data_IF_207773875933
#
_entry.id   IF_207773875933
#
_cell.length_a   1.000
_cell.length_b   1.000
_cell.length_c   1.000
_cell.angle_alpha   90.00
_cell.angle_beta   90.00
_cell.angle_gamma   90.00
#
_symmetry.space_group_name_H-M   'P 1'
#
loop_
_entity.id
_entity.type
_entity.pdbx_description
1 polymer ?
#
# COMPACT_ATOMS: atom_id res chain seq x y z
N UNK A 1 -25.64 63.33 39.32
CA UNK A 1 -27.38 63.74 39.54
C UNK A 1 -27.97 62.65 39.15
N UNK A 2 -28.29 62.07 40.04
CA UNK A 2 -29.53 62.19 41.14
C UNK A 2 -30.59 61.91 39.97
N UNK A 3 -31.99 61.05 40.61
CA UNK A 3 -32.29 59.85 41.57
C UNK A 3 -33.06 59.07 40.62
N UNK A 4 -33.41 57.53 41.16
CA UNK A 4 -34.06 56.86 42.54
C UNK A 4 -35.28 57.09 42.04
N UNK A 5 -36.06 56.12 42.21
CA UNK A 5 -37.48 55.94 42.68
C UNK A 5 -38.67 56.19 41.61
N UNK A 6 -39.82 55.17 41.87
CA UNK A 6 -40.65 54.72 42.49
C UNK A 6 -41.81 54.25 41.98
N UNK A 7 -42.37 52.54 42.28
CA UNK A 7 -43.45 52.19 42.74
C UNK A 7 -44.84 53.14 42.66
N UNK A 8 -45.58 52.62 42.09
CA UNK A 8 -46.75 51.79 42.89
C UNK A 8 -48.40 51.87 41.77
N UNK A 9 -48.69 50.44 41.44
CA UNK A 9 -49.90 50.36 41.77
C UNK A 9 -51.48 50.70 41.65
N UNK A 10 -52.51 49.61 41.75
CA UNK A 10 -53.89 50.09 41.45
C UNK A 10 -54.62 49.68 40.47
N UNK A 11 -55.33 48.32 39.58
CA UNK A 11 -56.12 48.57 38.31
C UNK A 11 -56.90 47.36 38.52
N UNK A 12 -57.50 46.35 40.05
CA UNK A 12 -58.47 45.33 39.82
C UNK A 12 -59.54 45.76 39.01
N UNK A 13 -60.13 45.15 37.92
CA UNK A 13 -61.26 45.11 37.33
C UNK A 13 -62.06 43.37 37.10
N UNK A 14 -62.40 42.66 37.79
CA UNK A 14 -62.58 41.60 37.15
C UNK A 14 -63.47 41.25 35.97
N UNK A 15 -63.23 39.82 35.28
CA UNK A 15 -64.01 39.18 34.29
C UNK A 15 -64.09 38.21 34.39
N UNK A 16 -65.05 37.42 34.63
CA UNK A 16 -64.84 35.64 34.95
C UNK A 16 -65.73 35.59 33.56
N UNK A 17 -64.61 34.71 33.59
CA UNK A 17 -64.44 33.64 31.82
C UNK A 17 -64.87 32.21 32.06
N UNK A 18 -65.32 31.39 32.42
CA UNK A 18 -65.31 29.95 32.50
C UNK A 18 -64.60 29.98 30.46
N UNK A 19 -63.51 29.05 31.15
CA UNK A 19 -62.78 28.01 30.37
C UNK A 19 -62.81 26.67 30.56
N UNK A 20 -63.73 25.97 29.60
CA UNK A 20 -63.71 24.30 29.69
C UNK A 20 -62.63 23.52 29.32
N UNK A 21 -61.95 23.01 30.70
CA UNK A 21 -60.78 22.63 30.76
C UNK A 21 -61.32 20.89 29.70
N UNK A 22 -60.66 20.52 28.11
CA UNK A 22 -60.74 19.81 27.56
C UNK A 22 -59.29 19.47 27.92
N UNK A 23 -59.08 18.31 28.60
CA UNK A 23 -57.61 17.67 28.57
C UNK A 23 -57.72 16.76 27.92
N UNK A 24 -56.74 17.24 26.39
CA UNK A 24 -56.22 16.58 25.59
C UNK A 24 -55.18 15.27 26.30
N UNK A 25 -55.56 14.19 26.10
CA UNK A 25 -54.28 13.55 26.34
C UNK A 25 -53.45 13.12 25.20
N UNK A 26 -52.24 13.95 25.46
CA UNK A 26 -51.23 13.88 24.47
C UNK A 26 -50.59 12.66 25.15
N UNK A 27 -50.82 11.22 24.40
CA UNK A 27 -50.37 10.50 24.30
C UNK A 27 -48.45 10.59 23.89
N UNK A 28 -48.04 10.91 24.79
CA UNK A 28 -46.41 11.11 24.37
C UNK A 28 -46.06 9.94 23.74
N UNK A 29 -45.67 9.96 22.41
CA UNK A 29 -45.18 8.53 22.01
C UNK A 29 -43.56 8.58 22.44
N UNK A 30 -43.49 7.50 23.21
CA UNK A 30 -42.22 7.57 23.66
C UNK A 30 -41.08 6.99 22.41
N UNK A 31 -40.11 8.04 22.19
CA UNK A 31 -39.12 7.88 21.27
C UNK A 31 -38.81 6.46 21.21
N UNK A 32 -38.94 5.58 20.47
CA UNK A 32 -38.21 4.15 20.57
C UNK A 32 -37.59 4.40 20.13
N UNK A 33 -36.49 4.54 21.08
CA UNK A 33 -35.00 4.11 20.67
C UNK A 33 -34.02 3.45 19.48
N UNK A 34 -33.83 4.08 18.71
CA UNK A 34 -33.35 3.79 17.67
C UNK A 34 -32.32 2.53 18.20
N UNK A 35 -31.90 1.79 18.20
CA UNK A 35 -30.83 0.10 18.33
C UNK A 35 -29.51 1.21 17.69
N UNK A 36 -28.82 2.25 19.16
CA UNK A 36 -27.72 1.97 18.84
C UNK A 36 -26.76 1.36 17.76
N UNK A 37 -26.25 1.87 16.86
CA UNK A 37 -25.22 1.50 15.56
C UNK A 37 -24.74 0.11 16.20
N UNK A 38 -24.41 -1.00 15.13
CA UNK A 38 -24.11 -1.77 15.72
C UNK A 38 -22.62 -1.86 16.00
N UNK A 39 -21.79 -2.09 16.97
CA UNK A 39 -20.74 -2.40 18.18
C UNK A 39 -19.92 -3.53 17.43
N UNK A 40 -20.19 -3.27 16.31
CA UNK A 40 -19.50 -4.34 15.54
C UNK A 40 -17.80 -4.17 15.29
N UNK A 41 -16.55 -4.21 16.12
CA UNK A 41 -15.11 -3.50 15.59
C UNK A 41 -15.18 -3.99 14.20
N UNK A 42 -14.27 -2.68 14.01
CA UNK A 42 -13.79 -2.62 12.32
C UNK A 42 -13.30 -4.16 11.97
N UNK A 43 -14.00 -4.56 11.03
CA UNK A 43 -13.61 -6.04 10.44
C UNK A 43 -12.11 -5.70 10.20
N UNK A 44 -11.17 -6.87 10.32
CA UNK A 44 -9.67 -6.66 9.69
C UNK A 44 -9.18 -6.61 8.50
N UNK A 45 -8.53 -5.50 7.95
CA UNK A 45 -7.93 -6.04 6.33
C UNK A 45 -6.78 -7.32 6.32
N UNK A 46 -6.52 -7.06 7.14
CA UNK A 46 -5.56 -8.23 7.57
C UNK A 46 -5.72 -9.24 9.24
N UNK A 47 -5.25 -10.21 9.09
CA UNK A 47 -5.57 -10.83 10.65
C UNK A 47 -4.37 -11.86 10.78
N UNK A 48 -3.93 -12.09 11.77
CA UNK A 48 -2.51 -13.25 11.73
C UNK A 48 -2.44 -13.91 13.61
N UNK A 49 -2.19 -15.13 13.31
CA UNK A 49 -1.18 -15.05 14.88
C UNK A 49 0.07 -14.05 15.22
N UNK A 50 -0.21 -13.65 16.25
CA UNK A 50 1.14 -12.84 17.11
C UNK A 50 2.07 -14.06 17.44
N UNK A 51 3.24 -13.40 17.38
CA UNK A 51 4.31 -14.31 17.64
C UNK A 51 4.49 -15.55 18.72
N UNK A 52 3.67 -14.79 19.94
CA UNK A 52 4.14 -15.89 20.97
C UNK A 52 3.33 -17.21 21.65
N UNK A 53 2.42 -17.53 20.96
CA UNK A 53 1.12 -18.49 21.08
C UNK A 53 0.70 -18.57 21.98
N UNK A 54 0.57 -17.43 22.46
CA UNK A 54 -0.67 -16.41 23.77
C UNK A 54 -2.26 -16.89 22.95
N UNK A 55 -1.91 -17.22 21.80
CA UNK A 55 -3.60 -17.14 21.00
C UNK A 55 -4.01 -15.71 20.37
N UNK A 56 -3.40 -15.10 20.74
CA UNK A 56 -3.38 -13.40 20.58
C UNK A 56 -3.28 -13.49 18.87
N UNK A 57 -4.32 -12.54 18.51
CA UNK A 57 -4.16 -12.26 17.05
C UNK A 57 -4.02 -10.85 16.96
N UNK A 58 -3.21 -10.69 15.44
CA UNK A 58 -2.87 -9.48 15.24
C UNK A 58 -4.46 -8.84 14.47
N UNK A 59 -3.76 -7.60 14.19
CA UNK A 59 -5.62 -7.18 13.11
C UNK A 59 -4.81 -5.68 12.56
N UNK A 60 -4.82 -5.51 11.43
CA UNK A 60 -4.54 -4.48 10.63
C UNK A 60 -5.51 -3.97 10.11
N UNK A 61 -5.98 -3.26 10.63
CA UNK A 61 -7.97 -2.12 10.07
C UNK A 61 -7.37 -1.26 8.73
N UNK A 62 -8.07 -0.85 8.08
CA UNK A 62 -8.29 -0.09 6.67
C UNK A 62 -7.90 1.23 7.07
N UNK A 63 -8.59 1.68 8.14
CA UNK A 63 -8.86 3.18 8.67
C UNK A 63 -7.32 3.68 9.53
N UNK A 64 -7.30 2.48 9.89
CA UNK A 64 -5.45 2.71 11.12
C UNK A 64 -4.73 1.78 10.66
N UNK A 65 -4.35 1.63 9.13
CA UNK A 65 -3.77 1.08 8.44
C UNK A 65 -2.02 0.84 8.71
N UNK A 66 -1.62 2.22 8.88
CA UNK A 66 -0.30 2.47 8.72
C UNK A 66 0.38 2.27 10.48
N UNK A 67 -0.91 2.78 11.35
CA UNK A 67 -0.42 2.31 12.80
C UNK A 67 -0.45 1.05 13.15
N UNK A 68 -1.25 -0.15 12.69
CA UNK A 68 -1.25 -1.09 12.83
C UNK A 68 0.14 -2.05 12.41
N UNK A 69 -0.09 -1.52 10.93
CA UNK A 69 1.04 -1.96 10.49
C UNK A 69 2.40 -1.87 10.92
N UNK A 70 2.32 -0.54 11.74
CA UNK A 70 3.95 -0.22 12.43
C UNK A 70 4.57 -0.95 13.72
N UNK A 71 2.59 -0.98 14.62
CA UNK A 71 2.66 -2.15 15.82
C UNK A 71 3.06 -3.53 14.87
N UNK A 72 2.47 -3.85 14.49
CA UNK A 72 2.69 -5.39 13.69
C UNK A 72 4.14 -5.62 13.50
N UNK A 73 5.01 -4.68 12.73
CA UNK A 73 6.18 -4.59 12.53
C UNK A 73 7.30 -4.74 13.66
N UNK A 74 6.84 -3.75 14.80
CA UNK A 74 7.28 -4.06 15.64
C UNK A 74 7.68 -5.69 16.83
N UNK A 75 6.36 -5.46 16.78
CA UNK A 75 5.56 -7.32 17.73
C UNK A 75 7.07 -7.92 17.17
N UNK A 76 6.75 -8.37 15.40
CA UNK A 76 7.74 -9.11 15.28
C UNK A 76 9.29 -8.69 14.82
N UNK A 77 9.37 -7.81 14.62
CA UNK A 77 10.93 -7.59 15.08
C UNK A 77 11.33 -7.96 16.73
N UNK A 78 10.64 -7.45 17.81
CA UNK A 78 11.26 -7.86 19.25
C UNK A 78 10.95 -9.14 19.29
N UNK A 79 9.71 -9.95 18.89
CA UNK A 79 9.95 -11.28 18.43
C UNK A 79 10.75 -12.40 18.10
N UNK A 80 11.88 -11.69 17.13
CA UNK A 80 12.78 -12.08 17.01
C UNK A 80 14.07 -11.50 17.25
N UNK A 81 14.17 -10.52 18.22
CA UNK A 81 15.41 -9.78 18.48
C UNK A 81 15.85 -8.45 17.17
N UNK A 82 15.45 -8.53 16.42
CA UNK A 82 15.81 -7.45 15.69
C UNK A 82 15.24 -6.36 15.96
N UNK A 83 16.63 -4.97 15.83
CA UNK A 83 15.93 -3.52 16.42
C UNK A 83 14.75 -3.12 15.38
N UNK A 84 13.87 -2.24 16.39
CA UNK A 84 12.33 -2.65 15.11
C UNK A 84 12.53 -1.12 13.91
N UNK A 85 13.26 -0.09 14.31
CA UNK A 85 13.81 0.70 13.68
C UNK A 85 14.86 0.21 11.88
N UNK A 86 15.72 -0.67 12.44
CA UNK A 86 16.24 -1.75 11.53
C UNK A 86 15.08 -2.75 10.53
N UNK A 87 14.42 -3.28 11.14
CA UNK A 87 13.23 -3.81 10.61
C UNK A 87 12.39 -2.96 9.66
N UNK A 88 11.61 -2.17 9.97
CA UNK A 88 11.04 -0.97 9.72
C UNK A 88 11.55 -0.52 8.38
N UNK A 89 13.01 -0.05 8.39
CA UNK A 89 13.88 0.00 7.43
C UNK A 89 13.65 -0.52 6.25
N UNK A 90 13.87 -1.92 6.98
CA UNK A 90 13.93 -2.96 5.60
C UNK A 90 12.91 -3.23 5.08
N UNK A 91 11.76 -3.46 5.84
CA UNK A 91 10.57 -3.81 4.99
C UNK A 91 9.97 -2.26 4.12
N UNK A 92 10.61 -1.25 4.55
CA UNK A 92 10.65 -0.04 3.69
C UNK A 92 10.82 -0.04 2.10
N UNK A 93 12.88 -0.57 2.34
CA UNK A 93 13.07 -0.34 1.68
C UNK A 93 12.80 -1.53 0.25
N UNK A 94 11.45 -2.61 0.44
CA UNK A 94 11.49 -3.66 0.26
C UNK A 94 10.32 -2.82 -0.71
N UNK A 95 9.29 -2.86 -0.33
CA UNK A 95 7.79 -2.62 -0.58
C UNK A 95 7.16 -0.57 -0.46
N UNK A 96 8.47 -0.10 0.39
CA UNK A 96 7.96 1.03 1.03
C UNK A 96 5.89 0.86 1.58
N UNK A 97 5.95 -0.11 2.27
CA UNK A 97 5.11 -1.18 3.06
C UNK A 97 3.98 -1.12 2.20
N UNK A 98 4.36 -1.37 0.66
CA UNK A 98 3.25 -1.99 0.26
C UNK A 98 2.48 -2.95 0.16
N UNK A 99 1.62 -3.66 0.51
CA UNK A 99 1.14 -4.82 0.62
C UNK A 99 1.66 -5.85 -0.83
N UNK A 100 1.05 -4.98 -1.82
CA UNK A 100 0.44 -5.75 -2.91
C UNK A 100 1.48 -5.25 -3.79
N UNK A 101 2.65 -5.15 -3.66
CA UNK A 101 4.28 -4.67 -4.26
C UNK A 101 4.69 -6.35 -4.88
N UNK A 102 4.73 -5.93 -6.52
CA UNK A 102 5.59 -6.82 -7.23
C UNK A 102 7.00 -6.58 -7.62
N UNK A 103 8.09 -7.28 -7.63
CA UNK A 103 9.28 -6.38 -8.52
C UNK A 103 8.99 -6.74 -9.66
N UNK A 104 10.16 -6.41 -10.95
CA UNK A 104 10.38 -6.82 -12.24
C UNK A 104 11.25 -8.18 -11.96
N UNK A 105 12.01 -8.75 -10.65
CA UNK A 105 12.22 -10.10 -10.76
C UNK A 105 10.99 -11.34 -9.88
N UNK A 106 10.10 -10.27 -9.59
CA UNK A 106 9.06 -11.48 -9.30
C UNK A 106 9.03 -11.43 -7.92
N UNK A 107 9.67 -10.47 -6.98
CA UNK A 107 9.63 -11.00 -5.58
C UNK A 107 8.37 -10.21 -5.28
N UNK A 108 7.83 -10.26 -4.37
CA UNK A 108 6.20 -10.51 -3.79
C UNK A 108 6.15 -9.94 -2.45
N UNK A 109 4.85 -9.13 -2.22
CA UNK A 109 4.46 -8.40 -1.30
C UNK A 109 5.23 -7.72 -0.51
N UNK A 110 4.57 -7.43 1.27
CA UNK A 110 5.10 -6.13 1.87
C UNK A 110 6.52 -6.46 2.26
N UNK A 111 7.17 -7.63 2.18
CA UNK A 111 8.56 -8.32 2.45
C UNK A 111 9.51 -8.18 1.08
N UNK A 112 8.47 -8.40 -0.02
CA UNK A 112 9.53 -9.09 -1.35
C UNK A 112 10.06 -10.34 -1.45
N UNK A 113 9.17 -10.97 -0.62
CA UNK A 113 9.76 -12.49 -0.72
C UNK A 113 9.65 -13.10 -2.45
N UNK A 114 11.12 -13.11 -2.81
CA UNK A 114 10.95 -14.35 -4.32
C UNK A 114 9.91 -15.39 -4.05
N UNK A 115 9.72 -15.85 -4.93
CA UNK A 115 8.45 -17.09 -4.85
C UNK A 115 8.95 -18.62 -4.11
N UNK A 116 9.98 -19.29 -4.63
CA UNK A 116 10.85 -20.13 -4.42
C UNK A 116 11.06 -20.10 -2.79
N UNK A 117 11.73 -18.83 -2.24
CA UNK A 117 12.00 -18.17 -0.76
C UNK A 117 11.01 -18.57 -0.20
N UNK A 118 9.62 -17.67 -0.47
CA UNK A 118 8.64 -18.22 -0.18
C UNK A 118 8.19 -19.62 0.53
N UNK A 119 7.67 -20.04 -0.78
CA UNK A 119 8.25 -21.69 -0.50
C UNK A 119 8.87 -22.28 0.38
N UNK A 120 9.91 -22.41 0.50
CA UNK A 120 11.46 -22.41 1.43
C UNK A 120 11.03 -22.58 2.93
N UNK A 121 10.20 -21.28 3.02
CA UNK A 121 9.98 -20.66 4.29
C UNK A 121 8.68 -20.62 4.91
N UNK A 122 7.60 -21.65 3.86
CA UNK A 122 5.95 -22.00 4.30
C UNK A 122 5.22 -20.76 4.12
N UNK A 123 5.72 -19.80 3.33
CA UNK A 123 4.69 -18.99 3.33
C UNK A 123 3.86 -18.77 2.13
N UNK A 124 2.44 -19.21 2.46
CA UNK A 124 1.56 -19.91 0.97
C UNK A 124 1.09 -18.69 0.26
N UNK A 125 0.99 -17.56 0.80
CA UNK A 125 0.92 -16.31 0.38
C UNK A 125 1.74 -15.04 0.74
N UNK A 126 2.73 -14.47 -0.24
CA UNK A 126 3.51 -13.12 0.27
C UNK A 126 2.38 -12.13 0.31
N UNK A 127 1.26 -12.17 0.25
CA UNK A 127 0.39 -10.81 0.23
C UNK A 127 -0.66 -10.55 1.15
N UNK A 128 -0.19 -11.55 1.90
CA UNK A 128 -0.87 -12.06 3.39
C UNK A 128 0.43 -10.80 4.55
N UNK A 129 -0.16 -9.87 4.66
CA UNK A 129 0.67 -9.33 5.39
C UNK A 129 1.60 -9.56 6.90
N UNK A 130 0.33 -9.72 7.71
CA UNK A 130 1.12 -10.23 9.09
C UNK A 130 1.77 -11.38 8.85
N UNK A 131 1.21 -12.42 7.68
CA UNK A 131 2.41 -13.78 7.65
C UNK A 131 3.92 -13.76 7.13
N UNK A 132 3.56 -12.72 5.95
CA UNK A 132 5.01 -11.88 5.15
C UNK A 132 6.23 -11.61 6.28
N UNK A 133 5.24 -10.39 7.14
CA UNK A 133 5.95 -9.76 8.14
C UNK A 133 6.80 -11.12 9.38
N UNK A 134 6.34 -11.47 9.46
CA UNK A 134 6.05 -12.48 10.67
C UNK A 134 7.62 -13.46 9.80
N UNK A 135 7.48 -13.78 8.82
CA UNK A 135 8.18 -14.87 7.61
C UNK A 135 9.13 -14.26 7.97
N UNK A 136 9.65 -12.80 7.39
CA UNK A 136 10.38 -12.00 7.36
C UNK A 136 11.35 -11.92 8.42
N UNK A 137 10.94 -11.37 9.31
CA UNK A 137 11.49 -11.28 10.84
C UNK A 137 12.07 -12.69 11.10
N UNK A 138 11.63 -13.88 10.99
CA UNK A 138 12.44 -14.75 11.32
C UNK A 138 13.08 -15.30 10.85
N UNK A 139 13.17 -15.06 9.06
CA UNK A 139 13.95 -15.33 8.32
C UNK A 139 15.52 -14.36 8.34
N UNK A 140 15.11 -13.06 8.49
CA UNK A 140 16.22 -12.50 9.09
C UNK A 140 17.20 -12.69 10.67
N UNK A 141 16.17 -13.50 11.55
CA UNK A 141 16.96 -13.78 12.46
C UNK A 141 18.05 -14.99 11.76
N UNK A 142 17.22 -16.16 11.57
CA UNK A 142 17.99 -17.29 10.88
C UNK A 142 19.51 -16.57 9.82
N UNK A 143 19.20 -15.59 8.97
CA UNK A 143 20.42 -15.22 8.54
C UNK A 143 21.44 -14.31 9.63
N UNK A 144 20.49 -13.51 9.99
CA UNK A 144 21.84 -12.81 11.05
C UNK A 144 22.98 -14.28 11.88
N UNK A 145 21.67 -15.86 12.45
CA UNK A 145 22.55 -15.97 13.15
C UNK A 145 23.52 -17.28 12.13
N UNK A 146 23.38 -17.21 10.84
CA UNK A 146 24.21 -17.46 10.06
C UNK A 146 25.62 -16.97 9.92
N UNK A 147 25.29 -15.44 9.51
CA UNK A 147 26.63 -14.67 8.61
C UNK A 147 26.75 -13.78 10.12
N UNK A 148 26.38 -13.88 11.27
CA UNK A 148 27.26 -13.02 12.54
C UNK A 148 26.71 -12.00 12.50
N UNK A 149 26.04 -11.59 11.92
CA UNK A 149 25.49 -9.59 12.26
C UNK A 149 24.28 -9.40 11.19
N UNK A 150 23.89 -8.67 12.03
CA UNK A 150 22.54 -7.61 10.86
C UNK A 150 22.96 -7.14 9.60
N UNK A 151 23.50 -6.72 9.30
CA UNK A 151 24.33 -6.10 8.39
C UNK A 151 24.42 -6.92 7.13
N UNK A 152 25.25 -7.87 7.61
CA UNK A 152 25.50 -9.28 6.65
C UNK A 152 23.90 -10.09 6.75
N UNK A 153 23.07 -9.59 7.69
CA UNK A 153 21.65 -10.64 7.27
C UNK A 153 21.17 -9.87 6.49
N UNK A 154 21.24 -8.11 6.41
CA UNK A 154 20.38 -7.52 5.44
C UNK A 154 20.84 -7.49 3.80
N UNK A 155 22.33 -7.99 3.71
CA UNK A 155 23.14 -8.15 2.47
C UNK A 155 22.66 -10.18 2.05
N UNK A 156 22.52 -10.91 2.68
CA UNK A 156 22.00 -12.30 2.46
C UNK A 156 20.14 -12.00 1.71
N UNK A 157 19.38 -10.85 2.57
CA UNK A 157 18.24 -10.85 2.22
C UNK A 157 18.49 -10.15 0.80
N UNK A 158 18.79 -9.03 0.55
CA UNK A 158 18.69 -9.03 -0.44
C UNK A 158 19.13 -9.87 -2.30
N UNK A 159 20.66 -10.19 -1.79
CA UNK A 159 21.74 -11.03 -2.48
C UNK A 159 20.96 -12.27 -2.78
N UNK A 160 20.47 -12.91 -1.93
CA UNK A 160 20.32 -14.28 -1.62
C UNK A 160 21.12 -14.79 -0.67
N UNK A 161 21.28 -15.70 -0.20
CA UNK A 161 22.35 -16.40 0.81
C UNK A 161 23.48 -16.69 -0.21
N UNK A 162 23.29 -17.36 -1.01
CA UNK A 162 24.48 -17.74 -1.77
C UNK A 162 25.55 -16.25 -3.01
N UNK A 163 24.72 -15.71 -2.53
CA UNK A 163 24.76 -14.10 -3.42
C UNK A 163 26.19 -13.38 -2.16
N UNK A 164 25.59 -13.95 -1.19
CA UNK A 164 26.92 -13.24 0.27
C UNK A 164 27.23 -14.44 0.60
N UNK A 165 27.44 -15.16 0.16
CA UNK A 165 28.38 -16.18 0.79
C UNK A 165 29.58 -16.19 -0.41
N UNK A 166 29.34 -15.90 -1.44
CA UNK A 166 30.03 -15.68 -3.09
C UNK A 166 30.58 -14.31 -2.61
N UNK A 167 30.43 -13.06 -2.43
CA UNK A 167 30.82 -11.87 -1.30
C UNK A 167 32.08 -12.13 -0.23
N UNK A 168 31.48 -13.41 0.55
CA UNK A 168 32.52 -13.34 1.67
C UNK A 168 33.97 -14.47 1.17
N UNK A 169 33.96 -14.90 0.00
CA UNK A 169 35.34 -15.86 -0.40
C UNK A 169 35.87 -14.90 -1.76
N UNK A 170 34.73 -13.93 -2.16
CA UNK A 170 35.55 -13.29 -3.89
C UNK A 170 35.78 -12.25 -3.60
N UNK A 171 35.05 -11.40 -2.61
CA UNK A 171 34.94 -9.58 -2.40
C UNK A 171 33.43 -9.01 -3.28
N UNK A 172 33.09 -9.76 -3.97
CA UNK A 172 32.53 -9.39 -5.33
C UNK A 172 30.65 -8.88 -4.98
N UNK A 173 30.16 -7.92 -4.29
CA UNK A 173 28.95 -7.66 -3.90
C UNK A 173 28.69 -6.93 -5.39
N UNK A 174 26.89 -7.16 -5.74
CA UNK A 174 26.30 -6.30 -6.60
C UNK A 174 26.18 -4.62 -5.53
N UNK A 175 26.19 -3.62 -6.13
CA UNK A 175 25.62 -2.30 -6.00
C UNK A 175 24.72 -1.96 -5.42
N UNK A 176 23.77 -2.77 -6.30
CA UNK A 176 22.21 -2.73 -5.28
C UNK A 176 22.32 -3.70 -4.09
N UNK A 177 22.83 -4.08 -3.63
CA UNK A 177 22.54 -5.12 -2.50
C UNK A 177 23.72 -3.85 -1.26
N UNK A 178 25.31 -3.39 -1.82
CA UNK A 178 25.84 -2.46 -0.65
C UNK A 178 25.15 -1.56 -0.55
N UNK A 179 24.34 -0.93 -1.42
CA UNK A 179 23.31 0.29 -1.36
C UNK A 179 22.35 0.24 -0.74
N UNK A 180 21.55 -1.25 -0.67
CA UNK A 180 20.68 -1.75 0.41
C UNK A 180 21.12 -1.51 1.75
N UNK A 181 21.99 -2.61 1.94
CA UNK A 181 22.73 -2.39 3.31
C UNK A 181 23.22 -0.76 4.14
N UNK A 182 23.54 0.08 3.30
CA UNK A 182 23.77 1.64 3.78
C UNK A 182 22.60 1.92 3.73
N UNK A 183 21.48 1.79 3.08
CA UNK A 183 20.06 2.32 3.04
C UNK A 183 19.58 2.01 4.63
N UNK A 184 19.57 0.63 4.97
CA UNK A 184 19.18 0.25 6.26
C UNK A 184 19.45 0.49 7.31
N UNK A 185 21.16 0.35 7.44
CA UNK A 185 21.78 0.30 8.76
C UNK A 185 22.88 1.91 8.97
N UNK A 186 22.83 2.55 7.62
CA UNK A 186 23.95 3.78 7.53
C UNK A 186 25.34 2.75 7.70
N UNK A 187 25.65 1.97 7.40
CA UNK A 187 26.70 1.27 7.31
C UNK A 187 27.03 0.12 6.20
N UNK A 188 28.07 0.73 5.11
CA UNK A 188 28.69 -0.40 4.42
C UNK A 188 28.65 -1.85 5.15
N UNK A 189 28.62 -2.67 3.43
CA UNK A 189 29.01 -3.97 3.83
C UNK A 189 30.13 -4.29 4.33
N UNK A 190 31.12 -3.61 3.81
CA UNK A 190 32.34 -3.90 4.60
C UNK A 190 32.74 -3.32 5.98
N UNK A 191 32.06 -2.47 6.33
CA UNK A 191 31.91 -2.25 7.79
C UNK A 191 31.41 -2.60 8.41
N UNK A 192 30.29 -3.57 8.01
CA UNK A 192 29.98 -4.81 8.64
C UNK A 192 30.78 -5.65 8.89
N UNK A 193 31.38 -6.23 7.61
CA UNK A 193 32.10 -7.73 7.50
C UNK A 193 33.53 -7.63 8.21
N UNK A 194 34.56 -6.19 8.50
CA UNK A 194 35.47 -6.21 9.16
C UNK A 194 35.52 -5.28 10.73
N UNK A 195 34.88 -4.22 10.62
CA UNK A 195 34.55 -3.57 12.11
C UNK A 195 32.80 -3.06 12.72
N UNK A 196 31.79 -4.33 12.51
CA UNK A 196 30.51 -3.98 12.83
C UNK A 196 29.81 -3.37 13.84
N UNK A 197 29.40 -2.25 13.34
CA UNK A 197 28.86 -1.01 14.25
C UNK A 197 28.12 -2.03 15.60
N UNK A 198 28.29 -1.19 16.83
CA UNK A 198 27.17 -1.60 17.78
C UNK A 198 25.47 -1.87 17.65
N UNK A 199 25.51 -1.33 16.98
CA UNK A 199 23.56 -0.65 16.95
C UNK A 199 23.23 -0.88 14.93
N UNK A 200 23.07 -1.77 15.04
CA UNK A 200 22.87 -1.92 13.60
C UNK A 200 21.89 -1.32 12.93
N UNK A 201 20.98 0.13 13.30
CA UNK A 201 20.10 1.02 13.02
C UNK A 201 19.45 2.17 13.93
N UNK A 202 20.02 3.20 14.09
CA UNK A 202 19.92 4.20 14.34
C UNK A 202 18.12 4.61 14.58
N UNK A 203 17.60 5.35 16.55
CA UNK A 203 16.05 5.19 16.05
C UNK A 203 15.73 6.00 15.02
N UNK A 204 14.14 5.99 14.31
CA UNK A 204 14.16 6.13 13.02
C UNK A 204 13.46 7.92 13.28
N UNK A 205 13.34 8.27 14.35
CA UNK A 205 13.50 9.24 14.86
C UNK A 205 14.23 9.77 16.10
N UNK A 206 15.00 10.59 16.56
CA UNK A 206 15.41 10.79 17.79
C UNK A 206 14.68 11.30 19.01
N UNK A 207 13.88 11.82 19.01
CA UNK A 207 12.88 12.36 19.70
C UNK A 207 11.06 11.76 20.14
N UNK A 208 10.95 10.81 19.23
CA UNK A 208 9.77 9.39 19.05
C UNK A 208 9.80 8.52 19.95
N UNK A 209 8.98 7.73 20.20
CA UNK A 209 8.83 6.41 20.09
C UNK A 209 8.56 5.48 18.41
N UNK A 210 9.38 4.38 18.80
CA UNK A 210 9.29 3.78 17.39
C UNK A 210 8.14 3.65 16.49
N UNK A 211 6.93 3.44 17.50
CA UNK A 211 5.26 3.55 16.79
C UNK A 211 4.92 4.70 15.72
N UNK A 212 5.31 5.85 16.42
CA UNK A 212 4.98 7.30 16.02
C UNK A 212 6.41 7.50 14.87
N UNK A 213 7.63 7.10 14.91
CA UNK A 213 8.94 7.47 13.66
C UNK A 213 8.50 6.84 12.70
N UNK A 214 7.41 5.40 12.97
CA UNK A 214 7.60 4.43 12.03
C UNK A 214 6.04 4.88 11.37
N UNK A 215 5.23 5.30 11.64
CA UNK A 215 4.09 5.91 11.14
C UNK A 215 4.85 7.02 10.53
N UNK A 216 5.07 8.29 10.84
CA UNK A 216 5.58 8.94 9.89
C UNK A 216 6.44 8.77 8.96
N UNK A 217 7.69 7.56 9.23
CA UNK A 217 8.05 6.65 7.94
C UNK A 217 6.65 6.02 7.22
N UNK A 218 6.01 5.84 7.27
CA UNK A 218 4.61 5.34 6.37
C UNK A 218 4.26 6.64 5.86
N UNK A 219 3.78 7.65 6.50
CA UNK A 219 3.07 8.64 5.84
C UNK A 219 4.04 9.60 4.83
N UNK A 220 5.48 9.02 4.59
CA UNK A 220 5.94 10.05 3.39
C UNK A 220 6.14 8.84 2.03
N UNK A 221 5.09 7.69 2.47
CA UNK A 221 4.27 6.50 1.66
C UNK A 221 3.39 8.03 0.48
N UNK A 222 3.47 9.31 0.67
CA UNK A 222 2.37 9.53 -0.06
C UNK A 222 2.97 9.24 -1.77
N UNK A 223 2.19 7.76 -2.07
CA UNK A 223 2.33 7.29 -3.30
C UNK A 223 1.37 7.64 -4.60
N UNK A 224 2.11 7.80 -5.46
CA UNK A 224 0.67 7.45 -6.74
C UNK A 224 0.89 6.35 -6.81
N UNK A 225 -0.37 6.18 -6.93
CA UNK A 225 -1.76 5.19 -7.02
C UNK A 225 -1.13 3.39 -7.42
N UNK A 226 -1.80 2.72 -6.66
CA UNK A 226 -2.09 1.05 -7.04
C UNK A 226 -1.67 0.51 -7.97
N UNK A 227 -0.84 -0.67 -7.53
CA UNK A 227 -0.50 -1.85 -8.22
C UNK A 227 -0.89 -2.07 -9.51
N UNK A 228 -0.60 -1.66 -10.41
CA UNK A 228 -0.47 -2.34 -12.09
C UNK A 228 -1.01 -3.70 -12.11
N UNK A 229 -1.99 -4.28 -11.99
CA UNK A 229 -1.99 -5.89 -13.07
C UNK A 229 -2.16 -5.65 -14.13
N UNK A 230 -1.26 -6.10 -15.22
CA UNK A 230 -2.42 -6.25 -16.68
C UNK A 230 -3.16 -6.33 -16.78
N UNK A 231 -3.84 -5.44 -17.28
CA UNK A 231 -5.96 -5.59 -18.04
C UNK A 231 -5.69 -5.78 -18.97
N UNK A 232 -6.57 -6.63 -19.89
CA UNK A 232 -7.02 -7.32 -20.81
C UNK A 232 -5.99 -8.49 -21.59
N UNK A 233 -6.44 -9.18 -22.13
CA UNK A 233 -6.28 -10.55 -23.32
C UNK A 233 -4.56 -9.96 -23.54
N UNK A 234 -3.67 -10.35 -23.48
CA UNK A 234 -2.39 -10.32 -24.32
C UNK A 234 -2.36 -11.13 -25.58
N UNK A 235 -1.86 -10.49 -26.30
CA UNK A 235 -1.93 -10.34 -27.98
C UNK A 235 -0.32 -9.63 -28.05
N UNK A 236 0.37 -10.58 -29.31
CA UNK A 236 1.84 -10.09 -29.57
C UNK A 236 1.65 -8.34 -30.26
N UNK A 237 0.75 -8.05 -30.86
CA UNK A 237 0.37 -6.68 -31.31
C UNK A 237 -1.05 -6.16 -30.80
N UNK A 238 -0.58 -4.49 -30.84
CA UNK A 238 -1.45 -3.97 -30.23
C UNK A 238 -1.88 -2.31 -30.73
N UNK A 239 -2.96 -2.07 -30.89
CA UNK A 239 -3.43 -0.85 -31.54
C UNK A 239 -3.96 0.63 -30.89
N UNK A 240 -2.47 1.23 -30.36
CA UNK A 240 -2.47 2.37 -29.08
C UNK A 240 -3.14 3.23 -29.31
N UNK A 241 -4.33 3.86 -28.45
CA UNK A 241 -5.31 4.56 -28.83
C UNK A 241 -4.89 5.75 -27.42
N UNK A 242 -4.39 5.41 -26.44
CA UNK A 242 -3.95 6.35 -25.12
C UNK A 242 -3.07 5.99 -24.89
N UNK A 243 -1.85 6.86 -23.96
CA UNK A 243 -1.02 6.40 -23.21
C UNK A 243 -0.41 7.94 -22.37
N UNK A 244 -0.14 7.72 -21.14
CA UNK A 244 -0.36 8.64 -19.77
C UNK A 244 1.08 7.92 -18.98
N UNK A 245 1.26 8.94 -17.95
CA UNK A 245 2.31 8.44 -16.71
C UNK A 245 1.34 8.08 -15.74
N UNK A 246 -0.14 8.11 -15.77
CA UNK A 246 -0.98 7.48 -14.72
C UNK A 246 -1.83 6.65 -15.23
N UNK A 247 -1.71 5.15 -14.70
CA UNK A 247 -2.69 4.49 -15.30
C UNK A 247 -4.41 4.44 -15.32
N UNK A 248 -4.96 5.31 -14.21
CA UNK A 248 -5.96 5.23 -14.27
C UNK A 248 -6.63 6.81 -15.68
N UNK A 249 -5.48 7.51 -15.70
CA UNK A 249 -5.68 8.36 -16.67
C UNK A 249 -5.79 7.56 -18.39
N UNK A 250 -4.76 6.54 -18.55
CA UNK A 250 -4.36 6.08 -19.63
C UNK A 250 -5.60 4.89 -19.99
N UNK A 251 -6.36 4.38 -18.89
CA UNK A 251 -7.83 3.70 -18.76
C UNK A 251 -8.79 4.22 -19.49
N UNK A 252 -8.95 5.60 -18.79
CA UNK A 252 -10.43 6.39 -19.02
C UNK A 252 -10.30 6.75 -20.81
N UNK A 253 -8.38 7.23 -20.99
CA UNK A 253 -8.82 7.92 -22.39
C UNK A 253 -8.82 6.96 -23.19
N UNK A 254 -8.47 5.83 -22.91
CA UNK A 254 -8.95 4.20 -24.12
C UNK A 254 -10.57 4.14 -24.09
N UNK A 255 -11.06 4.08 -22.92
CA UNK A 255 -12.19 3.90 -23.35
C UNK A 255 -13.41 5.01 -23.23
N UNK A 256 -12.88 6.20 -23.48
CA UNK A 256 -13.69 7.78 -24.08
C UNK A 256 -12.86 7.79 -25.46
N UNK A 257 -12.03 7.02 -25.92
CA UNK A 257 -11.82 6.41 -27.73
C UNK A 257 -12.51 5.66 -28.13
N UNK A 258 -12.76 4.63 -27.90
CA UNK A 258 -13.59 3.84 -28.08
C UNK A 258 -14.93 3.63 -27.79
N UNK A 259 -15.87 4.32 -27.27
CA UNK A 259 -16.79 4.28 -26.82
C UNK A 259 -17.60 4.67 -27.96
N UNK A 260 -17.65 5.67 -28.93
CA UNK A 260 -18.04 6.21 -29.89
C UNK A 260 -17.47 5.90 -31.17
N UNK A 261 -17.02 4.68 -31.11
CA UNK A 261 -16.44 3.87 -32.42
C UNK A 261 -18.25 2.76 -32.71
N UNK A 262 -18.17 2.35 -33.50
CA UNK A 262 -18.98 1.35 -34.15
C UNK A 262 -18.36 -0.08 -33.29
N UNK A 263 -19.81 -1.15 -32.83
CA UNK A 263 -19.34 -2.33 -32.90
C UNK A 263 -18.64 -3.05 -33.76
N UNK A 264 -17.75 -3.67 -33.70
CA UNK A 264 -17.64 -4.52 -32.08
C UNK A 264 -16.68 -3.64 -31.64
N UNK A 265 -15.96 -2.32 -32.20
CA UNK A 265 -15.00 -1.38 -31.14
C UNK A 265 -14.98 -0.79 -29.94
N UNK A 266 -16.67 -0.88 -29.84
CA UNK A 266 -17.35 -0.22 -28.82
C UNK A 266 -16.78 -0.62 -27.36
N UNK A 267 -17.07 -1.97 -27.80
CA UNK A 267 -17.40 -2.98 -26.59
C UNK A 267 -15.44 -3.62 -25.84
N UNK A 268 -14.68 -2.74 -26.87
CA UNK A 268 -12.95 -3.78 -26.76
C UNK A 268 -12.42 -2.78 -25.42
N UNK A 269 -12.18 -3.92 -24.67
CA UNK A 269 -11.12 -3.63 -23.10
C UNK A 269 -9.54 -3.30 -23.19
N UNK A 270 -9.17 -1.93 -22.89
CA UNK A 270 -7.78 -2.01 -22.67
C UNK A 270 -6.63 -2.90 -22.39
N UNK A 271 -5.95 -3.70 -23.44
CA UNK A 271 -4.58 -4.26 -22.93
C UNK A 271 -3.84 -3.31 -22.48
N UNK A 272 -3.28 -2.47 -21.41
CA UNK A 272 -2.94 -1.58 -20.76
C UNK A 272 -1.43 -2.40 -20.17
N UNK A 273 -0.52 -1.61 -20.92
CA UNK A 273 1.15 -2.17 -20.88
C UNK A 273 1.85 -1.28 -20.15
N UNK A 274 2.79 -1.42 -19.64
CA UNK A 274 3.67 -0.36 -18.77
C UNK A 274 4.84 -0.43 -20.15
N UNK A 275 5.02 0.89 -20.24
CA UNK A 275 6.29 0.90 -21.20
C UNK A 275 7.57 1.75 -20.93
N UNK A 276 8.65 1.36 -20.74
CA UNK A 276 9.92 2.02 -20.14
C UNK A 276 10.34 2.42 -21.91
N UNK A 277 10.24 4.26 -22.00
CA UNK A 277 10.76 4.97 -23.40
C UNK A 277 11.69 5.72 -22.67
N UNK A 278 13.29 5.01 -23.01
CA UNK A 278 14.17 5.93 -22.48
C UNK A 278 14.70 7.44 -23.30
N UNK A 279 14.09 7.45 -24.04
CA UNK A 279 13.50 8.79 -24.76
C UNK A 279 13.17 9.98 -24.27
N UNK A 280 12.13 9.81 -23.43
CA UNK A 280 10.95 10.26 -22.36
C UNK A 280 11.36 10.58 -21.00
N UNK A 281 12.64 10.09 -20.59
CA UNK A 281 13.20 9.85 -18.87
C UNK A 281 12.46 8.60 -18.50
N UNK A 282 13.05 8.90 -16.92
CA UNK A 282 13.13 7.74 -16.17
C UNK A 282 11.48 6.98 -15.90
N UNK A 283 10.91 7.92 -15.90
CA UNK A 283 9.18 7.66 -15.40
C UNK A 283 8.21 6.85 -16.59
N UNK A 284 7.63 5.88 -15.66
CA UNK A 284 6.73 4.73 -16.69
C UNK A 284 5.90 5.59 -16.81
N UNK A 285 5.40 4.55 -18.39
CA UNK A 285 4.21 5.05 -19.04
C UNK A 285 3.43 4.22 -18.89
N UNK A 286 2.39 4.10 -19.60
CA UNK A 286 1.18 2.95 -19.33
C UNK A 286 0.64 3.24 -20.89
N UNK A 287 0.59 2.58 -21.30
CA UNK A 287 -0.15 2.23 -22.53
C UNK A 287 -1.38 1.46 -22.95
N UNK A 288 -2.46 2.27 -23.83
CA UNK A 288 -3.42 1.07 -23.68
C UNK A 288 -4.30 0.86 -25.34
N UNK A 289 -4.03 -0.48 -25.06
CA UNK A 289 -3.53 -1.04 -26.90
C UNK A 289 -5.23 -1.95 -26.75
N UNK A 290 -6.01 -1.93 -28.02
CA UNK A 290 -6.18 -2.93 -28.44
C UNK A 290 -5.88 -4.39 -29.06
N UNK A 291 -5.62 -5.22 -28.80
CA UNK A 291 -4.64 -6.42 -28.58
C UNK A 291 -5.39 -7.06 -30.04
N UNK A 292 -4.33 -7.51 -30.68
CA UNK A 292 -4.39 -8.37 -31.67
C UNK A 292 -3.33 -9.62 -32.04
N UNK A 293 -3.36 -10.49 -32.69
CA UNK A 293 -2.72 -11.29 -33.12
C UNK A 293 -1.44 -11.52 -33.87
N UNK A 294 -2.21 -10.57 -34.89
CA UNK A 294 -0.86 -10.11 -35.87
C UNK A 294 -1.36 -8.60 -36.36
N UNK A 295 0.22 -8.72 -36.70
CA UNK A 295 0.26 -6.90 -37.28
C UNK A 295 -0.70 -6.15 -38.65
N UNK A 296 -1.48 -7.65 -39.19
CA UNK A 296 -2.37 -7.23 -39.87
C UNK A 296 -3.38 -7.07 -39.56
N UNK A 297 -4.10 -7.69 -38.93
CA UNK A 297 -5.22 -7.35 -38.39
C UNK A 297 -5.31 -6.09 -36.90
N UNK A 298 -4.02 -5.27 -36.49
CA UNK A 298 -3.85 -4.26 -36.08
C UNK A 298 -3.80 -3.64 -37.33
N UNK A 299 -3.57 -3.70 -38.24
CA UNK A 299 -3.52 -2.46 -38.95
C UNK A 299 -4.84 -2.19 -39.59
N UNK A 300 -5.63 -3.44 -40.15
CA UNK A 300 -7.10 -2.95 -39.90
C UNK A 300 -7.83 -2.62 -39.30
N UNK A 301 -7.86 -2.85 -38.07
CA UNK A 301 -8.30 -2.28 -36.84
C UNK A 301 -8.41 -0.36 -36.67
N UNK A 302 -6.63 -0.07 -36.68
CA UNK A 302 -6.45 1.05 -36.61
C UNK A 302 -6.20 1.82 -37.99
N UNK A 303 -7.23 1.54 -39.10
CA UNK A 303 -7.33 1.88 -40.42
C UNK A 303 -9.24 2.25 -39.93
N UNK A 304 -10.02 1.08 -39.77
CA UNK A 304 -11.31 1.74 -39.01
C UNK A 304 -10.96 2.65 -38.44
N UNK A 305 -10.30 2.50 -36.84
CA UNK A 305 -10.43 3.64 -36.05
C UNK A 305 -10.39 5.14 -37.04
N UNK A 306 -9.54 4.93 -38.01
CA UNK A 306 -9.13 6.67 -38.36
C UNK A 306 -9.89 6.96 -39.69
N UNK A 307 -11.07 5.85 -40.10
CA UNK A 307 -12.29 6.43 -40.38
C UNK A 307 -13.26 6.74 -39.87
N UNK A 308 -13.12 6.86 -38.58
CA UNK A 308 -13.87 7.57 -37.83
C UNK A 308 -13.49 9.05 -37.11
N UNK A 309 -12.58 9.38 -37.45
CA UNK A 309 -11.81 10.78 -37.23
C UNK A 309 -10.44 10.48 -35.84
N UNK A 310 -10.55 9.25 -35.78
CA UNK A 310 -9.29 9.00 -34.36
C UNK A 310 -8.39 8.70 -34.67
N UNK A 311 -7.12 8.97 -33.68
CA UNK A 311 -5.80 8.68 -33.92
C UNK A 311 -5.55 7.46 -33.52
N UNK A 312 -4.75 6.45 -34.18
CA UNK A 312 -4.23 5.10 -33.59
C UNK A 312 -2.71 4.71 -34.34
N UNK A 313 -1.85 3.98 -33.27
CA UNK A 313 -0.51 3.67 -33.85
C UNK A 313 -1.05 2.05 -33.53
N UNK A 314 0.10 1.35 -34.43
CA UNK A 314 0.29 0.19 -34.28
C UNK A 314 1.69 -0.37 -33.82
N UNK A 315 1.76 -0.98 -33.21
CA UNK A 315 3.13 -1.55 -32.16
C UNK A 315 3.41 -2.83 -32.05
N UNK A 316 4.15 -3.17 -31.65
CA UNK A 316 4.55 -4.88 -31.43
C UNK A 316 4.54 -4.95 -29.75
N UNK A 317 3.35 -5.84 -29.07
CA UNK A 317 3.59 -5.61 -27.95
C UNK A 317 4.76 -6.72 -27.42
N UNK A 318 5.51 -6.06 -26.28
CA UNK A 318 6.79 -6.21 -25.47
C UNK A 318 6.68 -6.41 -24.22
#
# INVERSE_FOLDING_TARGET
>A
MIGRKRQSDMGRKSAKVLLSLCFLFSTADTPKAQPEGSDTPPACLYSGPAASGSGETLCIRQDSFNRDLCAAIEHFAEANQLPPAYFARLIWRESTFRPDAVSFKGAQGIAQFMPGTAKLRGLEDSYQVLEALRKSAQYLDELRNRFGNLGLAAAAYNAGENGLAAYLTSGRLPYETRGYVMAITAHTVEEWKDNPPENAAAPLDNDKPFLDGCVALAERRRLKDTPWHQEGNWAPWGVQLAANADVAVARRLFLDAVQDLPSPLDAEQPLILRQRDRSFGFRPRYVARIARQTRVEANEVCNQIRKHGRTCLVFKNR
#
